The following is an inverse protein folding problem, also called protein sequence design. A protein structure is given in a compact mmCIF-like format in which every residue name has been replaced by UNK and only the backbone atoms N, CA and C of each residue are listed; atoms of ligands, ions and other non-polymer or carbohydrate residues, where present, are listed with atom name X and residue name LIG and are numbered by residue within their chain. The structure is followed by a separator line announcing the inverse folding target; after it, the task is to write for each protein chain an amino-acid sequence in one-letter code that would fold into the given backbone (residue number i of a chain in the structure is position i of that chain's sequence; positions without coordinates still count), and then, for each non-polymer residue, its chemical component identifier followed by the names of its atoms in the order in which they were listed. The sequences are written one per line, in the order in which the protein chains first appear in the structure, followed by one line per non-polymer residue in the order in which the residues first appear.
data_IF_041619470788
#
_entry.id   IF_041619470788
#
_cell.length_a   1.000
_cell.length_b   1.000
_cell.length_c   1.000
_cell.angle_alpha   90.00
_cell.angle_beta   90.00
_cell.angle_gamma   90.00
#
_symmetry.space_group_name_H-M   'P 1'
#
loop_
_entity.id
_entity.type
_entity.pdbx_description
1 polymer ?
#
# COMPACT_ATOMS: atom_id res chain seq x y z
N UNK A 1 -29.94 22.37 25.21
CA UNK A 1 -28.62 21.88 24.81
C UNK A 1 -28.48 20.29 24.58
N UNK A 2 -29.52 19.38 24.24
CA UNK A 2 -29.35 18.22 24.11
C UNK A 2 -28.81 18.23 22.89
N UNK A 3 -28.91 19.43 21.80
CA UNK A 3 -28.33 19.38 20.37
C UNK A 3 -27.06 19.63 20.36
N UNK A 4 -26.55 20.46 20.86
CA UNK A 4 -24.96 20.48 21.08
C UNK A 4 -23.92 19.12 20.98
N UNK A 5 -24.66 18.58 22.30
CA UNK A 5 -23.82 17.15 22.54
C UNK A 5 -24.06 16.17 21.49
N UNK A 6 -25.53 15.96 20.78
CA UNK A 6 -25.78 15.07 19.65
C UNK A 6 -24.74 15.33 18.72
N UNK A 7 -25.03 16.70 18.10
CA UNK A 7 -24.12 16.99 17.00
C UNK A 7 -22.40 16.81 17.20
N UNK A 8 -22.15 17.20 18.55
CA UNK A 8 -20.56 17.35 18.37
C UNK A 8 -20.02 15.46 18.54
N UNK A 9 -20.99 14.83 19.26
CA UNK A 9 -20.85 12.83 19.10
C UNK A 9 -21.07 12.48 17.93
N UNK A 10 -21.89 13.41 17.04
CA UNK A 10 -21.93 12.75 15.30
C UNK A 10 -20.71 13.06 14.48
N UNK A 11 -20.39 14.24 14.78
CA UNK A 11 -19.00 14.81 14.35
C UNK A 11 -17.82 13.87 14.55
N UNK A 12 -17.47 13.59 16.19
CA UNK A 12 -16.28 12.58 16.33
C UNK A 12 -16.69 11.18 16.07
N UNK A 13 -17.97 10.78 16.03
CA UNK A 13 -18.15 9.56 14.68
C UNK A 13 -17.61 9.20 13.56
N UNK A 14 -18.28 10.69 12.98
CA UNK A 14 -17.86 10.69 12.11
C UNK A 14 -16.60 10.42 11.56
N UNK A 15 -15.60 11.37 12.05
CA UNK A 15 -14.24 11.72 11.82
C UNK A 15 -13.63 10.05 12.05
N UNK A 16 -14.13 9.41 13.27
CA UNK A 16 -13.50 8.01 13.24
C UNK A 16 -13.87 7.17 12.15
N UNK A 17 -15.19 6.80 11.90
CA UNK A 17 -15.50 5.73 10.41
C UNK A 17 -14.38 6.19 9.36
N UNK A 18 -14.20 7.66 8.92
CA UNK A 18 -13.40 8.32 7.86
C UNK A 18 -11.94 7.83 8.35
N UNK A 19 -11.80 7.59 9.38
CA UNK A 19 -10.17 7.32 9.91
C UNK A 19 -9.59 6.24 9.54
N UNK A 20 -10.92 5.28 9.96
CA UNK A 20 -10.91 3.99 10.13
C UNK A 20 -10.63 3.36 8.42
N UNK A 21 -11.48 3.93 7.63
CA UNK A 21 -11.86 3.67 6.03
C UNK A 21 -10.71 3.70 5.54
N UNK A 22 -10.01 5.05 5.66
CA UNK A 22 -8.62 5.94 5.42
C UNK A 22 -7.62 4.81 5.39
N UNK A 23 -7.60 4.21 7.01
CA UNK A 23 -6.46 3.34 7.42
C UNK A 23 -6.43 2.16 6.35
N UNK A 24 -7.77 1.55 6.51
CA UNK A 24 -7.94 0.15 5.88
C UNK A 24 -7.47 0.30 4.45
N UNK A 25 -7.82 1.11 3.59
CA UNK A 25 -7.22 1.70 2.03
C UNK A 25 -6.09 1.80 2.35
N UNK A 26 -4.99 2.64 3.05
CA UNK A 26 -3.41 2.87 2.86
C UNK A 26 -3.12 1.40 3.37
N UNK A 27 -3.28 0.67 4.31
CA UNK A 27 -2.74 -0.92 4.37
C UNK A 27 -3.17 -2.20 3.56
N UNK A 28 -4.20 -1.62 2.71
CA UNK A 28 -4.51 -3.12 1.82
C UNK A 28 -3.94 -2.24 0.12
N UNK A 29 -3.23 -0.80 0.38
CA UNK A 29 -2.57 -0.37 -0.74
C UNK A 29 -0.82 -0.90 -0.22
N UNK A 30 -0.36 -0.70 0.78
CA UNK A 30 1.11 -1.13 1.26
C UNK A 30 0.57 -2.57 1.36
N UNK A 31 0.06 -3.15 1.71
CA UNK A 31 0.25 -4.66 1.77
C UNK A 31 0.43 -5.26 -0.16
N UNK A 32 -0.46 -4.46 -0.79
CA UNK A 32 -0.25 -4.87 -2.01
C UNK A 32 1.07 -4.82 -2.73
N UNK A 33 1.51 -3.72 -2.68
CA UNK A 33 2.71 -3.07 -2.78
C UNK A 33 3.75 -4.14 -2.17
N UNK A 34 3.45 -4.19 -1.12
CA UNK A 34 4.98 -5.01 -0.17
C UNK A 34 4.71 -6.71 -0.93
N UNK A 35 3.84 -7.36 -1.42
CA UNK A 35 3.43 -8.10 -1.88
C UNK A 35 3.84 -8.20 -3.24
N UNK A 36 4.05 -7.19 -4.02
CA UNK A 36 4.75 -7.37 -5.08
C UNK A 36 5.43 -7.40 -5.20
N UNK A 37 6.70 -6.35 -4.53
CA UNK A 37 7.89 -6.00 -4.39
C UNK A 37 8.64 -7.57 -3.52
N UNK A 38 8.00 -8.57 -2.69
CA UNK A 38 8.56 -9.75 -2.61
C UNK A 38 8.23 -10.89 -3.33
N UNK A 39 7.27 -10.53 -4.24
CA UNK A 39 7.85 -11.33 -5.61
C UNK A 39 8.73 -10.99 -6.70
N UNK A 40 8.61 -10.22 -6.78
CA UNK A 40 9.53 -9.39 -7.58
C UNK A 40 11.17 -9.73 -6.87
N UNK A 41 11.65 -9.35 -5.82
CA UNK A 41 12.68 -9.86 -5.27
C UNK A 41 12.91 -11.27 -5.89
N UNK A 42 12.35 -12.54 -5.20
CA UNK A 42 11.87 -13.85 -5.77
C UNK A 42 12.18 -13.93 -7.25
N UNK A 43 11.51 -13.23 -8.51
CA UNK A 43 12.23 -13.78 -9.85
C UNK A 43 13.01 -12.91 -10.50
N UNK A 44 13.81 -12.09 -9.29
CA UNK A 44 15.42 -11.52 -9.82
C UNK A 44 16.15 -12.49 -9.00
N UNK A 45 15.89 -13.23 -8.36
CA UNK A 45 16.74 -14.29 -7.58
C UNK A 45 17.37 -15.41 -8.31
N UNK A 46 15.70 -15.69 -9.36
CA UNK A 46 15.77 -16.59 -10.46
C UNK A 46 16.17 -16.08 -11.52
N UNK A 47 16.54 -14.93 -11.96
CA UNK A 47 17.11 -14.65 -13.11
C UNK A 47 16.10 -14.18 -14.38
N UNK A 48 14.87 -13.78 -13.81
CA UNK A 48 13.88 -13.27 -14.24
C UNK A 48 14.42 -11.93 -15.31
N UNK A 49 14.10 -11.90 -16.16
CA UNK A 49 14.30 -10.55 -17.16
C UNK A 49 13.27 -9.12 -16.38
N UNK A 50 13.77 -7.89 -16.20
CA UNK A 50 13.09 -6.81 -16.15
C UNK A 50 11.58 -6.52 -16.46
N UNK A 51 11.84 -6.61 -17.97
CA UNK A 51 10.33 -6.77 -19.02
C UNK A 51 9.80 -7.15 -17.99
N UNK A 52 9.95 -9.05 -17.56
CA UNK A 52 8.70 -10.01 -17.35
C UNK A 52 8.23 -9.67 -16.53
N UNK A 53 9.40 -9.02 -15.30
CA UNK A 53 9.34 -8.80 -13.72
C UNK A 53 8.17 -7.73 -13.86
N UNK A 54 8.12 -6.52 -14.48
CA UNK A 54 7.55 -5.57 -14.28
C UNK A 54 5.91 -5.59 -15.18
N UNK A 55 6.10 -6.71 -16.39
CA UNK A 55 4.62 -7.29 -16.96
C UNK A 55 3.85 -7.72 -15.84
N UNK A 56 4.58 -8.86 -15.28
CA UNK A 56 4.00 -10.10 -14.26
C UNK A 56 3.72 -9.20 -13.00
N UNK A 57 3.91 -8.25 -12.11
CA UNK A 57 3.88 -7.71 -11.04
C UNK A 57 2.99 -6.38 -10.97
N UNK A 58 3.23 -5.49 -11.90
CA UNK A 58 3.06 -4.21 -12.48
C UNK A 58 3.50 -3.28 -11.79
N UNK A 59 5.08 -3.85 -11.17
CA UNK A 59 5.94 -2.35 -10.54
C UNK A 59 6.46 -1.44 -12.00
N UNK A 60 7.11 -0.49 -10.88
CA UNK A 60 7.71 0.54 -12.19
C UNK A 60 8.85 0.25 -12.09
N UNK A 61 9.41 0.60 -13.28
CA UNK A 61 10.99 0.59 -12.92
C UNK A 61 11.68 0.93 -12.11
N UNK A 62 11.04 2.25 -11.22
CA UNK A 62 12.03 2.91 -9.97
C UNK A 62 12.08 1.91 -8.79
N UNK A 63 10.71 1.11 -8.54
CA UNK A 63 10.51 0.21 -7.67
C UNK A 63 11.57 -1.09 -7.69
N UNK A 64 11.52 -1.40 -9.23
CA UNK A 64 12.85 -3.06 -9.27
C UNK A 64 14.12 -2.14 -9.46
N UNK A 65 14.65 -0.77 -9.36
CA UNK A 65 16.04 -0.19 -9.29
C UNK A 65 16.25 -0.68 -7.68
N UNK A 66 15.15 -0.12 -7.00
CA UNK A 66 15.61 0.06 -5.16
C UNK A 66 15.39 -1.28 -4.96
N UNK A 67 14.72 -2.23 -5.72
CA UNK A 67 15.34 -3.64 -5.18
C UNK A 67 16.25 -4.28 -5.14
N UNK A 68 17.00 -3.64 -6.08
CA UNK A 68 18.53 -4.04 -7.20
C UNK A 68 19.28 -3.17 -6.07
N UNK A 69 19.18 -1.92 -5.78
CA UNK A 69 20.07 -1.65 -4.92
C UNK A 69 20.23 -1.71 -3.45
N UNK A 70 18.87 -2.22 -2.74
CA UNK A 70 19.66 -3.60 -1.48
C UNK A 70 20.31 -4.56 -1.63
N UNK A 71 20.93 -4.72 -2.95
CA UNK A 71 21.75 -5.89 -3.34
C UNK A 71 22.86 -5.82 -3.37
N UNK A 72 23.40 -4.29 -3.03
CA UNK A 72 24.92 -3.93 -3.11
C UNK A 72 25.29 -4.21 -1.64
#
# INVERSE_FOLDING_TARGET
MIDQLAYSAANHFGELETSFILGRKRGQEEGRLEGQLKIARQMLVKNFTDELIKELTGLSQEDLDGLKGERK
#
